data_IF_881227233760
#
_entry.id   IF_881227233760
#
_cell.length_a   1.000
_cell.length_b   1.000
_cell.length_c   1.000
_cell.angle_alpha   90.00
_cell.angle_beta   90.00
_cell.angle_gamma   90.00
#
_symmetry.space_group_name_H-M   'P 1'
#
loop_
_entity.id
_entity.type
_entity.pdbx_description
1 polymer ?
#
# COMPACT_ATOMS: atom_id res chain seq x y z
N UNK A 1 55.69 -6.86 13.83
CA UNK A 1 54.86 -7.16 12.97
C UNK A 1 54.35 -8.60 13.64
N UNK A 2 53.73 -8.65 14.52
CA UNK A 2 53.11 -9.86 15.70
C UNK A 2 51.81 -10.67 14.59
N UNK A 3 51.99 -11.54 14.38
CA UNK A 3 51.24 -12.36 13.25
C UNK A 3 50.12 -12.56 13.58
N UNK A 4 49.52 -12.42 15.16
CA UNK A 4 48.72 -12.13 16.03
C UNK A 4 47.63 -10.85 15.48
N UNK A 5 48.24 -9.80 15.31
CA UNK A 5 47.72 -8.32 15.16
C UNK A 5 47.38 -8.41 13.63
N UNK A 6 48.03 -8.75 12.77
CA UNK A 6 47.66 -9.35 11.19
C UNK A 6 46.29 -10.27 10.57
N UNK A 7 46.52 -11.25 11.85
CA UNK A 7 44.89 -11.64 11.80
C UNK A 7 43.86 -11.40 12.05
N UNK A 8 43.89 -10.39 13.98
CA UNK A 8 43.03 -9.43 13.64
C UNK A 8 42.58 -8.61 12.69
N UNK A 9 43.79 -7.82 11.95
CA UNK A 9 42.99 -6.76 11.35
C UNK A 9 42.45 -7.41 10.00
N UNK A 10 42.78 -8.48 9.38
CA UNK A 10 42.29 -9.46 8.47
C UNK A 10 40.61 -10.11 9.05
N UNK A 11 40.67 -9.60 10.11
CA UNK A 11 39.20 -10.12 10.79
C UNK A 11 38.30 -9.03 10.42
N UNK A 12 38.85 -7.80 11.49
CA UNK A 12 37.89 -6.95 10.98
C UNK A 12 37.54 -6.33 9.82
N UNK A 13 38.33 -6.75 8.35
CA UNK A 13 37.40 -6.08 6.74
C UNK A 13 36.86 -7.51 7.10
N UNK A 14 36.32 -8.55 7.36
CA UNK A 14 35.32 -9.19 7.15
C UNK A 14 33.77 -8.63 7.66
N UNK A 15 33.77 -8.03 8.69
CA UNK A 15 32.37 -7.45 9.44
C UNK A 15 32.06 -5.67 8.55
N UNK A 16 33.15 -5.29 7.36
CA UNK A 16 33.01 -4.08 6.88
C UNK A 16 31.69 -4.46 5.96
N UNK A 17 31.52 -5.84 5.22
CA UNK A 17 30.41 -5.80 3.85
C UNK A 17 28.95 -6.27 4.51
N UNK A 18 28.30 -5.95 5.77
CA UNK A 18 26.79 -6.46 6.25
C UNK A 18 25.79 -5.87 5.62
N UNK A 19 25.70 -4.58 5.55
CA UNK A 19 24.84 -3.16 5.25
C UNK A 19 24.45 -3.19 3.55
N UNK A 20 23.88 -4.51 3.39
CA UNK A 20 22.93 -4.25 2.23
C UNK A 20 21.66 -3.19 2.21
N UNK A 21 22.01 -1.68 1.16
CA UNK A 21 21.19 -1.02 1.61
C UNK A 21 20.05 -1.44 1.50
N UNK A 22 18.54 -1.14 2.36
CA UNK A 22 16.87 -1.10 1.73
C UNK A 22 17.11 -0.51 0.45
N UNK A 23 17.20 -1.56 -0.27
CA UNK A 23 16.18 -0.83 -2.02
C UNK A 23 14.97 -0.30 -1.60
N UNK A 24 14.08 0.81 -2.53
CA UNK A 24 13.23 1.04 -2.54
C UNK A 24 11.93 0.23 -3.17
N UNK A 25 11.21 0.12 -2.54
CA UNK A 25 9.61 -0.62 -2.80
C UNK A 25 9.16 0.03 -3.55
N UNK A 26 8.46 -0.85 -5.39
CA UNK A 26 7.90 0.17 -6.23
C UNK A 26 6.66 -0.59 -6.26
N UNK A 27 5.55 0.52 -6.44
CA UNK A 27 4.53 -0.25 -7.44
C UNK A 27 4.65 0.22 -8.54
N UNK A 28 4.90 -1.13 -9.54
CA UNK A 28 5.13 -1.05 -10.57
C UNK A 28 3.66 -0.51 -12.03
N UNK A 29 2.87 -1.12 -11.18
CA UNK A 29 1.47 -0.89 -12.02
C UNK A 29 -0.01 -1.33 -11.00
N UNK A 30 -0.63 -0.75 -11.25
CA UNK A 30 -2.20 -0.61 -11.19
C UNK A 30 -3.55 -1.56 -11.61
N UNK A 31 -3.23 -2.75 -11.70
CA UNK A 31 -4.01 -3.58 -12.98
C UNK A 31 -4.72 -3.15 -12.65
N UNK A 32 -5.85 -2.96 -11.50
CA UNK A 32 -7.41 -3.21 -11.48
C UNK A 32 -7.97 -2.58 -10.29
N UNK A 33 -9.23 -1.70 -10.24
CA UNK A 33 -10.23 -1.92 -9.08
C UNK A 33 -11.33 -2.39 -9.45
N UNK A 34 -11.86 -2.91 -8.47
CA UNK A 34 -13.08 -3.77 -8.48
C UNK A 34 -13.75 -3.59 -7.49
N UNK A 35 -15.09 -3.22 -7.48
CA UNK A 35 -16.27 -3.02 -6.59
C UNK A 35 -16.62 -4.66 -6.34
N UNK A 36 -16.59 -5.30 -5.06
CA UNK A 36 -16.89 -6.27 -4.71
C UNK A 36 -18.76 -6.77 -4.03
N UNK A 37 -18.53 -5.48 -3.35
CA UNK A 37 -20.16 -5.41 -2.55
C UNK A 37 -20.47 -3.83 -2.33
N UNK A 38 -21.93 -3.57 -2.70
CA UNK A 38 -21.86 -2.23 -1.65
C UNK A 38 -23.40 -1.94 -1.49
N UNK A 39 -23.45 -1.73 -0.47
CA UNK A 39 -24.61 -1.50 0.45
C UNK A 39 -25.38 -0.77 1.57
N UNK A 40 -25.94 -1.31 2.45
CA UNK A 40 -26.38 0.23 2.96
C UNK A 40 -25.17 0.12 4.40
N UNK A 41 -24.54 -0.32 4.39
CA UNK A 41 -23.06 -0.61 5.66
C UNK A 41 -21.73 -0.44 5.32
N UNK A 42 -21.46 -0.52 3.64
CA UNK A 42 -20.60 0.22 2.86
C UNK A 42 -20.24 -0.36 1.56
N UNK A 43 -19.62 0.26 1.45
CA UNK A 43 -18.68 -0.65 0.14
C UNK A 43 -17.09 -1.24 0.36
N UNK A 44 -17.10 -2.23 -0.68
CA UNK A 44 -16.16 -3.19 -0.11
C UNK A 44 -15.61 -3.28 -1.75
N UNK A 45 -14.31 -3.49 -2.07
CA UNK A 45 -13.93 -3.50 -2.97
C UNK A 45 -12.19 -3.76 -3.22
N UNK A 46 -11.45 -4.66 -3.91
CA UNK A 46 -10.16 -4.68 -4.45
C UNK A 46 -9.28 -3.76 -5.25
N UNK A 47 -8.13 -4.23 -4.84
CA UNK A 47 -7.51 -2.96 -5.45
C UNK A 47 -5.97 -4.46 -6.02
N UNK A 48 -5.60 -4.30 -7.09
CA UNK A 48 -4.72 -5.14 -7.59
C UNK A 48 -3.43 -4.81 -7.79
N UNK A 49 -2.34 -4.34 -6.93
CA UNK A 49 -1.22 -4.47 -7.46
C UNK A 49 -0.39 -4.74 -7.64
N UNK A 50 0.20 -4.66 -8.93
CA UNK A 50 2.09 -5.19 -8.81
C UNK A 50 2.98 -4.43 -8.19
N UNK A 51 3.50 -5.32 -7.47
CA UNK A 51 4.48 -4.81 -6.21
C UNK A 51 6.43 -6.03 -6.27
N UNK A 52 6.89 -4.60 -6.87
CA UNK A 52 8.45 -5.04 -6.98
C UNK A 52 9.07 -4.83 -5.69
N UNK A 53 9.28 -6.10 -5.11
CA UNK A 53 10.84 -5.54 -3.82
C UNK A 53 11.41 -6.11 -4.16
N UNK A 54 12.54 -5.83 -4.96
CA UNK A 54 14.01 -6.49 -5.12
C UNK A 54 15.22 -6.63 -3.74
N UNK A 55 14.42 -6.48 -2.34
CA UNK A 55 15.23 -6.54 -1.23
C UNK A 55 14.90 -8.36 -1.07
N UNK A 56 15.79 -8.90 -0.41
CA UNK A 56 16.20 -10.59 -0.07
C UNK A 56 14.97 -10.65 0.52
N UNK A 57 14.42 -9.55 1.73
CA UNK A 57 13.44 -10.17 3.03
C UNK A 57 12.29 -9.43 2.38
N UNK A 58 11.30 -10.32 2.62
CA UNK A 58 10.00 -10.21 2.63
C UNK A 58 9.26 -9.30 4.38
N UNK A 59 8.32 -8.70 3.79
CA UNK A 59 7.65 -7.90 4.84
C UNK A 59 6.01 -7.76 4.65
N UNK A 60 5.15 -7.31 5.68
CA UNK A 60 3.97 -7.80 5.71
C UNK A 60 3.11 -5.99 5.33
N UNK A 61 2.25 -5.84 4.58
CA UNK A 61 1.44 -4.61 4.84
C UNK A 61 0.28 -4.77 5.81
N UNK A 62 -0.25 -3.81 6.76
CA UNK A 62 -0.99 -4.68 8.32
C UNK A 62 -2.02 -3.77 7.44
N UNK A 63 -3.23 -3.92 8.54
CA UNK A 63 -4.47 -2.99 8.49
C UNK A 63 -4.25 -1.63 8.49
N UNK A 64 -5.00 -0.61 7.83
CA UNK A 64 -4.62 0.42 7.62
C UNK A 64 -5.87 1.29 7.30
N UNK A 65 -6.07 2.88 7.65
CA UNK A 65 -6.37 3.24 7.31
C UNK A 65 -6.27 4.52 6.48
N UNK A 66 -7.11 4.96 5.30
CA UNK A 66 -6.96 6.19 4.18
C UNK A 66 -8.16 6.63 3.74
N UNK A 67 -8.21 8.38 4.03
CA UNK A 67 -9.44 9.18 3.76
C UNK A 67 -9.17 8.68 1.99
N UNK A 68 -10.36 9.00 1.55
CA UNK A 68 -10.69 8.64 0.17
C UNK A 68 -11.44 9.83 -0.10
N UNK A 69 -10.92 10.41 -1.30
CA UNK A 69 -11.89 12.08 -1.69
C UNK A 69 -12.05 11.38 -3.47
N UNK A 70 -13.40 11.59 -4.14
CA UNK A 70 -13.58 11.65 -5.19
C UNK A 70 -14.28 12.86 -5.77
N UNK A 71 -13.66 13.47 -6.85
CA UNK A 71 -13.35 14.90 -7.37
C UNK A 71 -14.08 16.24 -6.31
N UNK A 72 -12.62 15.74 -5.42
CA UNK A 72 -13.09 16.91 -4.19
C UNK A 72 -14.27 16.44 -3.31
N UNK A 73 -15.05 15.42 -3.68
CA UNK A 73 -16.00 14.86 -2.54
C UNK A 73 -15.41 14.07 -1.78
N UNK A 74 -15.69 13.99 -0.32
CA UNK A 74 -15.05 13.19 0.70
C UNK A 74 -15.99 11.72 0.44
N UNK A 75 -15.64 10.83 0.32
CA UNK A 75 -15.69 9.26 0.11
C UNK A 75 -15.91 8.82 1.72
N UNK A 76 -14.87 9.26 2.43
CA UNK A 76 -15.15 8.68 3.60
C UNK A 76 -13.68 7.85 3.97
N UNK A 77 -13.15 7.23 4.84
CA UNK A 77 -12.52 6.22 5.53
C UNK A 77 -12.49 4.88 4.71
N UNK A 78 -11.65 4.22 3.71
CA UNK A 78 -11.20 2.96 3.24
C UNK A 78 -9.98 2.77 4.13
N UNK A 79 -10.57 1.16 4.69
CA UNK A 79 -9.91 0.52 5.54
C UNK A 79 -9.25 -1.06 4.51
N UNK A 80 -7.99 -0.86 4.46
CA UNK A 80 -7.43 -2.30 4.70
C UNK A 80 -7.88 -3.02 5.89
N UNK A 81 -8.53 -4.02 5.65
CA UNK A 81 -8.92 -4.88 6.71
C UNK A 81 -8.24 -6.22 6.95
N UNK A 82 -6.83 -6.82 5.70
CA UNK A 82 -6.52 -7.71 5.33
C UNK A 82 -5.41 -7.49 5.42
N UNK A 83 -4.24 -8.32 6.24
CA UNK A 83 -2.77 -8.12 6.31
C UNK A 83 -2.11 -8.97 4.79
N UNK A 84 -1.69 -8.23 4.09
CA UNK A 84 -0.90 -8.60 2.66
C UNK A 84 0.81 -9.15 2.65
N UNK A 85 1.07 -9.81 2.75
CA UNK A 85 2.47 -10.40 2.91
C UNK A 85 3.28 -9.91 1.64
N UNK A 86 3.89 -8.97 1.32
CA UNK A 86 5.11 -8.93 0.26
C UNK A 86 6.38 -9.66 0.02
N UNK A 87 6.32 -10.85 -0.40
CA UNK A 87 7.63 -11.65 -1.04
C UNK A 87 8.57 -10.73 -1.02
N UNK A 88 10.02 -11.32 -0.61
CA UNK A 88 10.94 -10.65 -1.11
C UNK A 88 12.10 -11.17 -2.56
N UNK A 89 12.75 -10.40 -2.94
CA UNK A 89 13.15 -10.45 -4.85
C UNK A 89 11.84 -11.00 -5.93
N UNK A 90 11.02 -10.33 -5.36
CA UNK A 90 10.03 -10.35 -6.23
C UNK A 90 9.38 -9.78 -7.03
N UNK A 91 8.59 -9.65 -7.98
CA UNK A 91 7.51 -9.07 -8.73
C UNK A 91 6.03 -9.79 -9.03
N UNK A 92 5.38 -9.39 -8.32
CA UNK A 92 4.08 -10.15 -8.17
C UNK A 92 2.89 -9.20 -8.64
N UNK A 93 1.73 -9.67 -8.64
CA UNK A 93 0.60 -9.10 -8.33
C UNK A 93 -0.17 -8.93 -6.51
N UNK A 94 -0.47 -8.16 -5.97
CA UNK A 94 -1.07 -8.60 -4.62
C UNK A 94 -2.59 -7.86 -4.53
N UNK A 95 -3.54 -8.63 -4.01
CA UNK A 95 -4.80 -8.02 -3.80
C UNK A 95 -5.07 -7.53 -2.44
N UNK A 96 -5.06 -6.22 -2.62
CA UNK A 96 -5.85 -5.29 -1.45
C UNK A 96 -7.08 -5.18 -1.32
N UNK A 97 -7.72 -5.78 -0.44
CA UNK A 97 -9.38 -5.51 0.09
C UNK A 97 -9.61 -4.12 1.10
N UNK A 98 -10.26 -3.88 0.11
CA UNK A 98 -10.45 -2.39 0.89
C UNK A 98 -12.28 -1.94 1.75
N UNK A 99 -12.56 -2.00 2.21
CA UNK A 99 -14.15 -1.65 2.88
C UNK A 99 -13.83 -0.08 3.25
N UNK A 100 -15.19 0.52 3.18
CA UNK A 100 -15.67 1.80 3.42
C UNK A 100 -16.64 1.86 4.03
N UNK A 101 -16.87 2.72 5.50
CA UNK A 101 -17.73 2.75 5.85
C UNK A 101 -19.08 4.14 4.90
N UNK A 102 -19.98 4.19 4.93
CA UNK A 102 -20.95 5.04 4.27
C UNK A 102 -21.22 6.46 5.25
N UNK A 103 -21.26 5.98 6.44
CA UNK A 103 -21.98 6.63 7.43
C UNK A 103 -21.34 7.90 7.47
N UNK A 104 -20.06 8.67 6.98
CA UNK A 104 -19.61 9.78 6.37
C UNK A 104 -19.71 10.17 5.65
N UNK A 105 -20.94 9.28 4.66
CA UNK A 105 -21.45 10.06 3.34
C UNK A 105 -22.88 10.58 3.23
N UNK A 106 -22.93 11.70 2.72
CA UNK A 106 -24.24 12.33 2.02
C UNK A 106 -25.36 11.52 1.25
N UNK A 107 -26.00 11.42 1.05
CA UNK A 107 -26.76 9.86 0.17
C UNK A 107 -26.63 11.32 -1.16
N UNK A 108 -26.55 12.03 -1.26
CA UNK A 108 -26.82 12.84 -2.40
C UNK A 108 -25.55 12.98 -2.92
N UNK A 109 -24.44 12.97 -2.04
CA UNK A 109 -22.90 12.82 -3.06
C UNK A 109 -22.84 11.54 -2.96
N UNK A 110 -23.42 10.45 -3.26
CA UNK A 110 -23.49 8.88 -3.61
C UNK A 110 -24.13 8.79 -5.06
N UNK A 111 -25.20 9.79 -5.04
CA UNK A 111 -26.36 9.91 -6.36
C UNK A 111 -25.37 10.71 -7.68
N UNK A 112 -25.05 11.85 -6.73
CA UNK A 112 -24.09 12.35 -7.32
C UNK A 112 -22.78 12.19 -8.34
N UNK A 113 -22.10 10.87 -7.50
CA UNK A 113 -21.31 9.68 -8.06
C UNK A 113 -21.76 9.41 -9.09
N UNK A 114 -23.11 8.47 -8.77
CA UNK A 114 -23.51 7.32 -9.38
C UNK A 114 -24.30 7.71 -10.72
N UNK A 115 -24.74 8.85 -10.74
CA UNK A 115 -25.36 9.48 -11.52
C UNK A 115 -24.65 10.67 -12.69
N UNK A 116 -23.20 10.85 -11.97
CA UNK A 116 -21.85 11.52 -12.71
C UNK A 116 -21.72 11.14 -13.98
N UNK A 117 -21.08 9.83 -13.97
CA UNK A 117 -21.10 9.02 -15.24
C UNK A 117 -19.78 9.48 -16.06
N UNK A 118 -18.71 11.01 -15.26
CA UNK A 118 -17.92 11.53 -15.40
C UNK A 118 -16.48 10.82 -15.37
N UNK A 119 -15.70 10.76 -15.98
CA UNK A 119 -14.52 10.59 -15.04
C UNK A 119 -13.82 11.25 -14.03
N UNK A 120 -13.78 11.14 -12.97
CA UNK A 120 -13.31 11.42 -11.54
C UNK A 120 -11.82 11.54 -11.14
N UNK A 121 -11.29 12.55 -10.23
CA UNK A 121 -10.00 12.60 -9.72
C UNK A 121 -10.13 11.41 -8.03
N UNK A 122 -9.58 10.16 -8.48
CA UNK A 122 -9.70 9.61 -7.07
C UNK A 122 -8.37 10.04 -6.20
N UNK A 123 -8.63 10.70 -4.99
CA UNK A 123 -7.24 10.74 -4.34
C UNK A 123 -7.24 9.30 -3.14
N UNK A 124 -6.67 9.35 -2.58
CA UNK A 124 -6.18 8.54 -1.37
C UNK A 124 -5.08 9.00 -0.59
N UNK A 125 -5.13 9.26 0.84
CA UNK A 125 -4.27 9.60 1.98
C UNK A 125 -4.10 9.37 3.17
N UNK A 126 -3.62 9.19 3.51
CA UNK A 126 -3.01 7.98 5.44
C UNK A 126 -1.88 8.04 5.15
N UNK A 127 -1.80 6.79 6.22
CA UNK A 127 -0.34 6.20 6.66
C UNK A 127 -0.35 4.57 6.48
N UNK A 128 0.39 4.04 5.47
CA UNK A 128 0.39 2.65 5.78
C UNK A 128 1.15 1.98 6.39
N UNK A 129 0.77 0.95 7.41
CA UNK A 129 1.81 0.21 8.51
C UNK A 129 1.98 -0.90 7.71
N UNK A 130 3.66 -0.96 7.16
CA UNK A 130 4.25 -1.85 6.86
C UNK A 130 5.25 -2.17 7.95
N UNK A 131 6.10 -3.79 8.00
CA UNK A 131 6.80 -4.04 8.28
C UNK A 131 7.35 -5.60 8.58
N UNK A 132 7.95 -5.93 9.48
CA UNK A 132 8.30 -7.20 9.68
C UNK A 132 8.33 -7.64 11.22
N UNK A 133 7.42 -9.18 12.01
CA UNK A 133 7.31 -9.35 12.76
C UNK A 133 7.00 -7.97 13.67
N UNK A 134 7.91 -7.83 14.95
CA UNK A 134 7.46 -6.55 15.69
C UNK A 134 7.85 -5.13 15.21
N UNK A 135 8.63 -5.21 14.92
CA UNK A 135 8.77 -3.68 13.95
C UNK A 135 8.09 -3.01 12.53
N UNK A 136 6.91 -2.72 13.28
CA UNK A 136 5.92 -1.85 12.00
C UNK A 136 6.14 -0.12 11.81
N UNK A 137 6.35 -0.05 10.51
CA UNK A 137 6.42 1.49 10.65
C UNK A 137 5.54 2.20 9.80
N UNK A 138 5.16 3.52 9.50
CA UNK A 138 4.17 4.26 9.17
C UNK A 138 4.57 4.80 7.81
N UNK A 139 4.46 4.63 6.72
CA UNK A 139 4.72 5.38 5.15
C UNK A 139 3.53 6.43 4.90
N UNK A 140 3.87 7.71 4.85
CA UNK A 140 2.65 8.51 4.40
C UNK A 140 2.23 7.90 2.58
N UNK A 141 1.21 8.01 2.67
CA UNK A 141 0.86 7.47 1.22
C UNK A 141 -0.10 8.84 0.80
N UNK A 142 -0.20 9.66 -0.37
CA UNK A 142 -0.63 10.80 -1.09
C UNK A 142 -0.45 10.15 -2.41
N UNK A 143 -2.00 9.20 -3.09
CA UNK A 143 -2.32 8.99 -4.21
C UNK A 143 -3.14 9.75 -5.26
N UNK A 144 -3.02 10.03 -6.15
CA UNK A 144 -4.28 10.87 -6.75
C UNK A 144 -4.89 9.62 -8.19
N UNK A 145 -5.09 9.30 -9.33
CA UNK A 145 -5.56 9.36 -10.23
C UNK A 145 -6.55 9.43 -11.10
N UNK A 146 -7.21 9.97 -12.30
CA UNK A 146 -8.25 10.01 -12.83
C UNK A 146 -8.86 8.31 -13.21
N UNK A 147 -10.36 8.29 -12.66
CA UNK A 147 -10.84 6.75 -12.45
C UNK A 147 -12.35 7.21 -13.26
N UNK A 148 -12.58 6.54 -14.11
CA UNK A 148 -14.19 6.15 -14.75
C UNK A 148 -14.98 5.20 -13.87
N UNK A 149 -15.96 5.72 -12.85
CA UNK A 149 -16.89 5.21 -12.16
C UNK A 149 -18.19 4.29 -12.90
N UNK A 150 -17.06 3.95 -14.24
CA UNK A 150 -18.90 3.58 -15.33
C UNK A 150 -17.88 2.08 -15.99
N UNK A 151 -18.19 1.25 -15.99
CA UNK A 151 -17.40 -0.08 -16.76
C UNK A 151 -18.61 -1.65 -16.20
#
# INVERSE_FOLDING_TARGET
MNKLGFLILLSALFFLNSCKEFQEIKVSDVKSFRLTKVGTDGIEGEVILSIKNPNSKGFSIYPSEFDVTYSGIKMGKARLYKRVHIAGNSEKMYVFKLKTDLKDMNLMDVLGIVNGGKMGQIRVQGNLKAGKFYIKKRFPVDFSEKIGLGG
#
